data_IF_266605024634
#
_entry.id   IF_266605024634
#
_cell.length_a   1.000
_cell.length_b   1.000
_cell.length_c   1.000
_cell.angle_alpha   90.00
_cell.angle_beta   90.00
_cell.angle_gamma   90.00
#
_symmetry.space_group_name_H-M   'P 1'
#
loop_
_entity.id
_entity.type
_entity.pdbx_description
1 polymer ?
#
# COMPACT_ATOMS: atom_id res chain seq x y z
N UNK A 1 22.45 5.54 8.57
CA UNK A 1 22.20 5.72 9.56
C UNK A 1 21.11 3.87 10.08
N UNK A 2 20.95 3.54 11.35
CA UNK A 2 19.98 2.32 11.88
C UNK A 2 18.52 2.58 11.76
N UNK A 3 17.89 2.18 11.14
CA UNK A 3 16.53 3.17 11.31
C UNK A 3 16.26 2.50 12.65
N UNK A 4 15.36 3.21 13.44
CA UNK A 4 14.81 3.24 14.44
C UNK A 4 13.37 2.90 14.75
N UNK A 5 13.35 1.32 14.70
CA UNK A 5 11.33 0.81 14.76
C UNK A 5 10.72 1.62 16.08
N UNK A 6 9.44 2.14 15.43
CA UNK A 6 9.03 2.56 16.86
C UNK A 6 8.12 1.41 17.41
N UNK A 7 8.04 1.45 18.87
CA UNK A 7 7.58 0.34 19.59
C UNK A 7 5.96 0.19 18.64
N UNK A 8 5.74 -1.20 18.64
CA UNK A 8 4.04 -1.85 17.94
C UNK A 8 3.35 -1.41 19.62
N UNK A 9 2.46 -0.39 19.29
CA UNK A 9 0.98 -0.34 20.15
C UNK A 9 -0.03 -0.45 19.54
N UNK A 10 -0.21 -1.00 19.06
CA UNK A 10 -1.69 -1.78 18.21
C UNK A 10 -2.48 -2.89 18.88
N UNK A 11 -3.20 -2.31 18.71
CA UNK A 11 -4.28 -3.68 19.37
C UNK A 11 -3.89 -4.92 19.08
N UNK A 12 -4.29 -6.16 20.09
CA UNK A 12 -4.02 -7.32 19.80
C UNK A 12 -4.47 -7.64 18.32
N UNK A 13 -5.68 -7.32 18.17
CA UNK A 13 -6.27 -8.07 17.01
C UNK A 13 -5.38 -7.60 15.49
N UNK A 14 -4.42 -6.30 16.13
CA UNK A 14 -4.16 -6.18 14.36
C UNK A 14 -2.72 -6.68 14.60
N UNK A 15 -2.26 -7.71 15.33
CA UNK A 15 -1.11 -8.75 15.54
C UNK A 15 -1.73 -9.81 14.80
N UNK A 16 -2.67 -10.06 14.89
CA UNK A 16 -3.49 -11.46 14.67
C UNK A 16 -4.05 -11.12 12.72
N UNK A 17 -4.37 -9.72 12.89
CA UNK A 17 -4.25 -9.64 11.12
C UNK A 17 -3.10 -9.77 10.91
N UNK A 18 -2.24 -9.20 11.16
CA UNK A 18 -0.80 -8.99 10.82
C UNK A 18 -0.12 -10.82 10.24
N UNK A 19 -0.56 -11.40 11.74
CA UNK A 19 -0.20 -13.08 11.16
C UNK A 19 -0.83 -13.73 9.96
N UNK A 20 -2.17 -13.17 10.16
CA UNK A 20 -3.34 -13.68 8.64
C UNK A 20 -2.68 -13.39 7.20
N UNK A 21 -2.25 -11.61 7.45
CA UNK A 21 -1.77 -11.07 5.88
C UNK A 21 -0.53 -12.20 5.98
N UNK A 22 0.46 -12.27 6.28
CA UNK A 22 1.40 -13.17 6.32
C UNK A 22 1.25 -14.37 5.87
N UNK A 23 0.86 -15.36 6.36
CA UNK A 23 -0.09 -17.09 6.48
C UNK A 23 -0.30 -16.56 5.27
N UNK A 24 -1.42 -15.97 4.39
CA UNK A 24 -2.05 -15.69 3.18
C UNK A 24 -0.88 -15.08 2.09
N UNK A 25 -0.14 -14.16 2.46
CA UNK A 25 0.81 -13.62 1.17
C UNK A 25 2.03 -14.92 0.96
N UNK A 26 2.34 -15.82 2.14
CA UNK A 26 3.15 -17.31 1.81
C UNK A 26 2.56 -18.21 0.34
N UNK A 27 1.17 -18.11 1.00
CA UNK A 27 0.45 -19.48 0.21
C UNK A 27 -0.34 -18.95 -0.62
N UNK A 28 -0.18 -17.72 -0.93
CA UNK A 28 -0.40 -17.33 -2.59
C UNK A 28 -0.17 -18.18 -3.83
N UNK A 29 -1.43 -17.86 -4.85
CA UNK A 29 -1.29 -18.42 -6.28
C UNK A 29 -0.50 -17.29 -6.90
N UNK A 30 0.62 -17.91 -7.39
CA UNK A 30 1.48 -16.92 -8.12
C UNK A 30 1.19 -16.74 -9.62
N UNK A 31 0.11 -17.78 -10.25
CA UNK A 31 -0.88 -17.51 -11.09
C UNK A 31 -1.85 -16.67 -11.37
N UNK A 32 -2.56 -16.34 -9.99
CA UNK A 32 -3.52 -15.54 -9.74
C UNK A 32 -3.62 -13.80 -10.54
N UNK A 33 -4.73 -14.00 -10.99
CA UNK A 33 -4.71 -12.93 -12.23
C UNK A 33 -6.53 -12.03 -11.88
N UNK A 34 -6.18 -10.62 -11.21
CA UNK A 34 -7.93 -10.03 -11.24
C UNK A 34 -7.75 -8.78 -12.30
N UNK A 35 -8.55 -8.86 -13.43
CA UNK A 35 -9.00 -7.88 -14.42
C UNK A 35 -9.98 -7.37 -14.26
N UNK A 36 -10.44 -6.07 -14.19
CA UNK A 36 -11.71 -5.56 -14.74
C UNK A 36 -11.18 -3.52 -15.32
N UNK A 37 -12.52 -3.21 -15.50
CA UNK A 37 -12.65 -1.89 -16.41
C UNK A 37 -12.25 -0.88 -15.66
N UNK A 38 -12.33 -1.38 -14.07
CA UNK A 38 -11.71 0.05 -12.71
C UNK A 38 -10.08 -0.28 -12.16
N UNK A 39 -9.48 -0.90 -13.37
CA UNK A 39 -8.00 -1.48 -13.01
C UNK A 39 -7.24 -1.16 -14.50
N UNK A 40 -6.26 -0.16 -14.52
CA UNK A 40 -5.71 0.74 -15.71
C UNK A 40 -4.11 0.76 -15.55
N UNK A 41 -3.51 0.20 -16.20
CA UNK A 41 -2.02 -0.26 -16.27
C UNK A 41 -1.23 1.18 -16.64
N UNK A 42 -0.24 1.26 -15.78
CA UNK A 42 -0.01 2.58 -16.04
C UNK A 42 1.81 2.38 -16.30
N UNK A 43 2.87 1.55 -15.51
CA UNK A 43 3.80 1.47 -16.30
C UNK A 43 4.54 0.00 -15.19
N UNK A 44 5.60 -0.34 -15.91
CA UNK A 44 6.36 -1.29 -15.26
C UNK A 44 7.44 -0.77 -14.26
N UNK A 45 7.97 -1.06 -13.22
CA UNK A 45 8.84 -0.60 -11.84
C UNK A 45 9.11 -1.54 -11.08
N UNK A 46 10.44 -1.93 -11.24
CA UNK A 46 11.42 -2.61 -10.17
C UNK A 46 10.62 -4.24 -9.83
N UNK A 47 10.50 -4.59 -11.47
CA UNK A 47 9.69 -5.68 -11.44
C UNK A 47 8.60 -5.87 -11.31
N UNK A 48 7.27 -5.07 -10.99
CA UNK A 48 6.18 -4.86 -11.06
C UNK A 48 5.31 -4.50 -12.14
N UNK A 49 4.31 -4.62 -11.98
CA UNK A 49 3.39 -4.13 -12.88
C UNK A 49 2.54 -3.04 -12.09
N UNK A 50 2.63 -1.76 -11.99
CA UNK A 50 1.71 -0.75 -11.32
C UNK A 50 0.54 0.04 -12.48
N UNK A 51 -0.73 -0.29 -11.58
CA UNK A 51 -2.41 0.06 -11.77
C UNK A 51 -2.18 1.24 -11.39
N UNK A 52 -3.24 2.12 -12.01
CA UNK A 52 -4.06 2.93 -11.44
C UNK A 52 -5.37 2.59 -11.45
N UNK A 53 -6.35 2.44 -10.08
CA UNK A 53 -7.28 1.40 -9.47
C UNK A 53 -8.24 2.76 -8.97
N UNK A 54 -9.70 2.26 -9.55
CA UNK A 54 -10.81 2.70 -8.76
C UNK A 54 -11.00 2.41 -7.02
N UNK A 55 -10.36 3.34 -6.37
CA UNK A 55 -9.68 2.64 -4.95
C UNK A 55 -11.64 2.82 -4.15
N UNK A 56 -12.71 3.87 -4.69
CA UNK A 56 -14.08 3.22 -4.41
C UNK A 56 -14.76 2.09 -4.31
N UNK A 57 -14.24 1.44 -5.93
CA UNK A 57 -14.82 0.46 -6.72
C UNK A 57 -14.32 -1.12 -5.61
N UNK A 58 -12.83 -0.54 -5.70
CA UNK A 58 -12.13 -1.69 -4.70
C UNK A 58 -12.60 -1.88 -3.13
N UNK A 59 -12.92 -1.00 -2.42
CA UNK A 59 -13.38 -0.87 -0.93
C UNK A 59 -15.04 -1.45 -1.01
N UNK A 60 -15.81 -0.57 -1.90
CA UNK A 60 -17.12 -1.62 -2.11
C UNK A 60 -17.21 -2.76 -2.60
N UNK A 61 -16.17 -3.48 -3.25
CA UNK A 61 -16.47 -4.50 -3.61
C UNK A 61 -15.55 -6.63 -3.54
N UNK A 62 -13.93 -5.84 -2.90
CA UNK A 62 -12.87 -6.47 -2.44
C UNK A 62 -12.62 -6.51 -1.04
N UNK A 63 -12.28 -5.03 -0.68
CA UNK A 63 -12.22 -4.58 0.88
C UNK A 63 -12.16 -3.48 1.34
N UNK A 64 -12.63 -3.32 2.19
CA UNK A 64 -13.20 -1.59 2.94
C UNK A 64 -12.05 -1.39 3.32
N UNK A 65 -11.15 -2.26 3.64
CA UNK A 65 -9.93 -1.42 4.33
C UNK A 65 -8.93 -1.38 3.32
N UNK A 66 -9.24 -0.93 1.88
CA UNK A 66 -8.14 -0.72 1.39
C UNK A 66 -7.83 1.02 1.49
N UNK A 67 -6.76 1.55 0.97
CA UNK A 67 -6.47 2.73 1.93
C UNK A 67 -6.03 3.43 0.12
N UNK A 68 -4.81 4.15 -0.30
CA UNK A 68 -4.02 4.60 -1.09
C UNK A 68 -3.41 3.63 -1.98
N UNK A 69 -3.16 2.27 -1.61
CA UNK A 69 -2.06 1.51 -2.48
C UNK A 69 -2.23 0.14 -1.25
N UNK A 70 -2.00 -0.83 -2.16
CA UNK A 70 -1.66 -2.15 -2.04
C UNK A 70 -1.05 -2.94 -2.65
N UNK A 71 -0.32 -3.91 -2.33
CA UNK A 71 0.09 -5.08 -2.66
C UNK A 71 -0.23 -6.59 -2.32
N UNK A 72 0.31 -7.40 -2.87
CA UNK A 72 -0.26 -8.88 -2.87
C UNK A 72 0.29 -9.73 -1.54
N UNK A 73 1.32 -8.69 -0.66
CA UNK A 73 1.33 -9.81 0.37
C UNK A 73 0.09 -9.45 1.61
N UNK A 74 -0.02 -8.15 1.52
CA UNK A 74 -1.35 -7.03 2.21
C UNK A 74 -2.44 -7.80 1.75
N UNK A 75 -2.67 -7.85 0.34
CA UNK A 75 -3.95 -8.35 -0.18
C UNK A 75 -4.07 -9.02 -0.61
N UNK A 76 -5.08 -10.16 -0.24
CA UNK A 76 -4.94 -11.20 -1.26
C UNK A 76 -5.74 -11.29 -2.79
N UNK A 77 -6.22 -10.36 -2.83
CA UNK A 77 -6.76 -10.12 -4.11
C UNK A 77 -6.12 -9.45 -4.85
N UNK A 78 -4.67 -9.14 -4.32
CA UNK A 78 -4.01 -8.55 -5.39
C UNK A 78 -3.02 -9.36 -6.03
N UNK A 79 -2.57 -9.84 -7.31
CA UNK A 79 -1.19 -10.32 -7.87
C UNK A 79 -0.09 -10.10 -7.84
N UNK A 80 0.69 -10.74 -7.09
CA UNK A 80 2.01 -11.06 -6.54
C UNK A 80 2.95 -10.06 -7.24
N UNK A 81 3.07 -10.22 -8.15
CA UNK A 81 3.64 -9.06 -8.99
C UNK A 81 2.86 -7.88 -9.79
N UNK A 82 2.16 -7.31 -8.85
CA UNK A 82 1.11 -6.18 -9.12
C UNK A 82 1.12 -5.26 -7.99
N UNK A 83 0.97 -3.54 -8.65
CA UNK A 83 0.81 -2.73 -7.08
C UNK A 83 0.13 -2.10 -7.73
N UNK A 84 -1.16 -1.81 -6.78
CA UNK A 84 -2.28 -0.94 -7.18
C UNK A 84 -2.31 0.24 -6.54
N UNK A 85 -2.34 1.22 -7.00
CA UNK A 85 -2.67 2.82 -6.28
C UNK A 85 -4.21 3.29 -6.70
N UNK A 86 -4.35 4.13 -6.24
CA UNK A 86 -5.56 4.57 -5.89
C UNK A 86 -5.48 5.84 -6.84
N UNK A 87 -6.48 5.85 -7.51
CA UNK A 87 -6.53 7.40 -8.14
C UNK A 87 -6.96 8.38 -7.72
N UNK A 88 -7.83 8.48 -6.51
CA UNK A 88 -8.47 9.49 -5.91
C UNK A 88 -8.24 8.92 -3.98
N UNK A 89 -8.49 9.87 -3.42
CA UNK A 89 -8.63 10.07 -1.92
C UNK A 89 -9.76 9.49 -1.41
N UNK A 90 -9.71 8.53 -0.79
CA UNK A 90 -10.86 8.35 -0.04
C UNK A 90 -11.71 8.63 1.24
N UNK A 91 -13.03 8.78 1.43
CA UNK A 91 -13.26 9.50 2.40
C UNK A 91 -12.83 9.18 3.59
N UNK A 92 -12.28 10.37 4.43
CA UNK A 92 -12.15 10.40 5.75
C UNK A 92 -10.27 9.91 5.67
N UNK A 93 -9.70 10.30 4.14
CA UNK A 93 -8.50 10.59 3.95
C UNK A 93 -8.08 11.84 5.33
N UNK A 94 -6.95 11.80 6.02
CA UNK A 94 -6.56 13.04 6.85
C UNK A 94 -5.40 13.90 6.04
N UNK A 95 -5.30 13.52 4.40
CA UNK A 95 -4.85 14.39 3.62
C UNK A 95 -6.04 15.72 3.72
N UNK A 96 -5.14 17.32 4.03
CA UNK A 96 -5.59 18.53 4.31
C UNK A 96 -6.06 18.80 2.56
N UNK A 97 -7.05 19.99 2.21
CA UNK A 97 -7.17 20.33 1.18
C UNK A 97 -7.60 19.79 -0.13
N UNK A 98 -8.24 18.30 -0.14
CA UNK A 98 -8.40 17.85 -0.74
C UNK A 98 -10.20 17.67 -1.17
N UNK A 99 -10.43 18.11 -2.29
CA UNK A 99 -11.73 18.22 -2.74
C UNK A 99 -12.40 17.00 -3.02
N UNK A 100 -14.15 16.81 -2.81
CA UNK A 100 -13.97 15.22 -3.02
C UNK A 100 -14.13 15.07 -4.56
N UNK A 101 -13.88 13.89 -4.96
CA UNK A 101 -13.67 13.85 -6.36
C UNK A 101 -12.09 14.37 -6.73
N UNK A 102 -11.53 15.05 -6.30
CA UNK A 102 -10.19 15.23 -6.99
C UNK A 102 -9.53 13.78 -6.92
N UNK A 103 -8.37 13.81 -8.08
CA UNK A 103 -7.51 12.79 -8.27
C UNK A 103 -6.11 13.29 -7.49
N UNK A 104 -5.91 12.19 -6.79
CA UNK A 104 -4.52 12.03 -6.33
C UNK A 104 -3.31 12.78 -7.74
N UNK A 105 -2.27 13.61 -6.76
CA UNK A 105 -1.23 14.09 -8.11
C UNK A 105 -0.51 13.15 -7.92
N UNK A 106 0.42 13.50 -9.35
CA UNK A 106 1.48 12.07 -9.40
C UNK A 106 2.25 12.17 -8.51
N UNK A 107 2.52 13.00 -7.72
CA UNK A 107 3.78 13.00 -6.92
C UNK A 107 3.14 12.18 -5.66
N UNK A 108 2.32 12.32 -5.34
CA UNK A 108 0.93 11.10 -4.49
C UNK A 108 1.18 9.84 -5.05
N UNK A 109 0.51 9.70 -6.07
CA UNK A 109 1.08 8.53 -7.02
C UNK A 109 2.49 7.93 -6.77
N UNK A 110 3.36 8.28 -6.99
CA UNK A 110 4.26 7.71 -7.11
C UNK A 110 5.58 7.67 -5.70
N UNK A 111 4.74 8.50 -4.40
CA UNK A 111 5.12 8.18 -3.51
C UNK A 111 4.32 7.27 -2.87
N UNK A 112 2.98 7.11 -3.27
CA UNK A 112 1.82 5.41 -2.88
C UNK A 112 3.11 3.94 -3.36
N UNK A 113 3.62 4.12 -5.09
CA UNK A 113 4.09 3.09 -5.76
C UNK A 113 5.11 2.61 -4.46
N UNK A 114 6.18 3.88 -4.66
CA UNK A 114 7.44 3.86 -4.06
C UNK A 114 7.52 2.93 -2.24
N UNK A 115 6.15 3.47 -1.78
CA UNK A 115 5.73 2.66 -0.49
C UNK A 115 5.36 1.16 -0.47
N UNK A 116 4.64 0.61 -1.58
CA UNK A 116 4.27 -0.70 -1.37
C UNK A 116 5.07 -0.99 -2.07
N UNK A 117 6.20 -1.05 -3.17
CA UNK A 117 7.17 -1.90 -3.42
C UNK A 117 8.10 -1.71 -2.37
N UNK A 118 8.67 -0.74 -1.75
CA UNK A 118 8.96 -1.30 -0.50
C UNK A 118 8.63 -2.26 0.42
N UNK A 119 7.27 -2.04 0.85
CA UNK A 119 6.68 -3.08 1.43
C UNK A 119 6.92 -4.60 1.34
N UNK A 120 6.61 -4.32 0.16
CA UNK A 120 6.35 -5.70 -0.28
C UNK A 120 8.07 -6.43 -0.44
N UNK A 121 9.07 -6.01 -0.67
CA UNK A 121 10.16 -5.93 -0.67
C UNK A 121 11.16 -6.87 0.30
N UNK A 122 10.71 -5.98 1.77
CA UNK A 122 10.70 -6.25 3.18
C UNK A 122 9.76 -7.39 3.41
N UNK A 123 8.47 -7.36 2.87
CA UNK A 123 7.76 -8.44 3.56
C UNK A 123 8.05 -9.66 3.03
N UNK A 124 8.74 -10.40 1.68
CA UNK A 124 8.98 -10.85 1.04
C UNK A 124 10.38 -11.55 2.03
N UNK A 125 11.15 -11.07 2.28
CA UNK A 125 12.25 -11.22 3.39
C UNK A 125 11.69 -11.64 4.64
N UNK A 126 10.46 -12.16 4.94
CA UNK A 126 10.01 -12.50 5.92
C UNK A 126 9.74 -11.02 7.22
N UNK A 127 9.95 -9.86 6.65
CA UNK A 127 9.37 -9.12 7.70
C UNK A 127 8.26 -8.61 8.03
N UNK A 128 7.83 -8.63 9.34
CA UNK A 128 6.60 -7.81 9.59
C UNK A 128 5.68 -6.72 8.47
N UNK A 129 4.70 -7.25 8.21
CA UNK A 129 4.06 -6.01 7.87
C UNK A 129 4.17 -4.59 8.53
N UNK A 130 4.43 -4.42 10.38
CA UNK A 130 4.83 -3.47 10.96
C UNK A 130 6.07 -2.59 10.50
N UNK A 131 6.81 -3.59 10.64
CA UNK A 131 8.36 -3.01 10.30
C UNK A 131 8.92 -2.66 8.70
N UNK A 132 7.82 -4.13 7.72
CA UNK A 132 7.74 -3.28 6.60
C UNK A 132 7.55 -1.87 5.89
N UNK A 133 6.54 -1.72 6.59
CA UNK A 133 6.15 -0.46 7.12
C UNK A 133 6.30 0.59 7.18
N UNK A 134 7.05 0.71 8.07
CA UNK A 134 7.86 1.82 8.70
C UNK A 134 9.33 1.77 7.72
N UNK A 135 9.85 1.21 7.20
CA UNK A 135 11.00 1.24 6.54
C UNK A 135 10.61 1.60 4.81
N UNK A 136 9.27 1.76 4.68
CA UNK A 136 8.38 2.20 3.71
C UNK A 136 8.51 3.90 3.41
N UNK A 137 7.99 4.04 4.63
CA UNK A 137 7.53 5.60 5.41
C UNK A 137 8.86 6.24 5.42
N UNK A 138 10.01 5.27 5.49
CA UNK A 138 11.44 6.04 5.84
C UNK A 138 11.67 6.41 4.29
N UNK A 139 11.83 5.37 3.14
CA UNK A 139 12.11 5.43 2.12
C UNK A 139 11.25 6.59 1.39
N UNK A 140 9.71 6.86 1.57
CA UNK A 140 9.39 8.33 1.03
C UNK A 140 9.89 9.43 1.35
N UNK A 141 10.26 9.77 2.98
CA UNK A 141 10.75 10.56 3.70
C UNK A 141 12.09 10.69 2.40
N UNK A 142 12.94 9.97 2.31
CA UNK A 142 14.47 10.01 1.93
C UNK A 142 14.20 10.28 0.61
N UNK A 143 12.97 10.07 -0.10
CA UNK A 143 12.90 10.22 -1.62
C UNK A 143 12.23 11.96 -2.04
N UNK A 144 12.08 12.66 -1.14
CA UNK A 144 11.35 13.96 -1.01
C UNK A 144 10.04 13.50 -1.33
N UNK A 145 9.12 12.61 -0.98
CA UNK A 145 7.82 12.41 -1.42
C UNK A 145 6.87 12.51 -0.34
N UNK A 146 6.55 13.50 -0.32
CA UNK A 146 5.32 13.58 0.94
C UNK A 146 5.75 14.17 2.14
N UNK A 147 5.40 14.99 2.75
CA UNK A 147 5.66 15.29 3.98
C UNK A 147 4.43 14.41 4.63
N UNK A 148 5.12 13.65 5.91
CA UNK A 148 4.33 12.88 6.12
C UNK A 148 3.16 13.55 7.13
N UNK A 149 1.53 13.20 6.55
CA UNK A 149 0.81 14.13 7.37
C UNK A 149 0.57 13.73 8.91
N UNK A 150 1.23 12.75 9.65
CA UNK A 150 0.77 12.22 10.72
C UNK A 150 2.71 12.27 11.41
N UNK A 151 3.63 13.28 10.89
CA UNK A 151 4.50 14.43 11.61
C UNK A 151 4.10 15.33 12.58
N UNK A 152 3.42 14.72 13.90
CA UNK A 152 2.61 15.57 15.12
C UNK A 152 3.94 16.59 15.31
N UNK A 153 3.66 18.11 15.44
CA UNK A 153 4.40 18.41 16.08
C UNK A 153 4.34 18.70 17.52
#
# INVERSE_FOLDING_TARGET
MKLKFKKDKRDKLWADLEIDIQKRGKKKDKRFVLTGKWKKFVRKQDGFKIFAVDGEWVRNNLSVIFGHGGHGYVHEFIPLNEIWVATHHFEGCECRNVKKGQKASQQYFDSTTLHEIAEFKEMKKGMSFWKAHQIALQKETEAGSLKDPHLEF
#
